data_IF_952775588948
#
_entry.id   IF_952775588948
#
_cell.length_a   1.000
_cell.length_b   1.000
_cell.length_c   1.000
_cell.angle_alpha   90.00
_cell.angle_beta   90.00
_cell.angle_gamma   90.00
#
_symmetry.space_group_name_H-M   'P 1'
#
loop_
_entity.id
_entity.type
_entity.pdbx_description
1 polymer ?
#
# COMPACT_ATOMS: atom_id res chain seq x y z
N UNK A 1 -27.21 -17.36 31.56
CA UNK A 1 -26.75 -16.17 30.66
C UNK A 1 -27.62 -15.26 30.69
N UNK A 2 -27.32 -14.78 31.72
CA UNK A 2 -27.00 -12.99 32.53
C UNK A 2 -25.86 -12.24 32.29
N UNK A 3 -24.75 -13.23 32.77
CA UNK A 3 -23.25 -12.87 32.23
C UNK A 3 -22.93 -12.05 30.44
N UNK A 4 -23.74 -13.31 29.72
CA UNK A 4 -23.29 -12.66 27.97
C UNK A 4 -23.90 -11.58 27.69
N UNK A 5 -24.97 -11.33 27.88
CA UNK A 5 -25.95 -9.98 28.17
C UNK A 5 -24.89 -9.10 28.80
N UNK A 6 -24.50 -8.67 29.69
CA UNK A 6 -23.36 -7.51 29.75
C UNK A 6 -21.52 -7.42 29.08
N UNK A 7 -21.94 -8.57 28.73
CA UNK A 7 -20.24 -8.74 27.95
C UNK A 7 -20.44 -8.03 26.58
N UNK A 8 -22.08 -8.16 25.55
CA UNK A 8 -22.11 -7.74 24.41
C UNK A 8 -22.77 -6.18 24.69
N UNK A 9 -23.20 -5.77 25.82
CA UNK A 9 -23.22 -3.98 26.18
C UNK A 9 -22.13 -3.76 26.15
N UNK A 10 -21.40 -3.99 26.83
CA UNK A 10 -20.11 -3.69 27.12
C UNK A 10 -19.02 -3.31 25.74
N UNK A 11 -19.11 -4.45 24.95
CA UNK A 11 -18.38 -4.50 23.69
C UNK A 11 -19.09 -3.48 23.06
N UNK A 12 -20.66 -3.10 22.79
CA UNK A 12 -21.17 -2.37 21.80
C UNK A 12 -20.69 -1.01 22.41
N UNK A 13 -20.64 -0.38 23.55
CA UNK A 13 -20.21 1.06 24.28
C UNK A 13 -18.57 1.13 23.67
N UNK A 14 -17.60 0.27 23.19
CA UNK A 14 -16.51 0.36 22.90
C UNK A 14 -16.22 0.29 21.49
N UNK A 15 -17.06 0.16 20.57
CA UNK A 15 -17.72 -0.22 19.45
C UNK A 15 -17.56 1.43 18.45
N UNK A 16 -18.11 2.50 18.99
CA UNK A 16 -18.08 3.60 18.84
C UNK A 16 -17.00 4.73 19.12
N UNK A 17 -15.59 4.30 19.71
CA UNK A 17 -14.60 5.14 19.69
C UNK A 17 -14.09 5.08 18.33
N UNK A 18 -14.31 4.13 17.19
CA UNK A 18 -13.39 4.41 16.32
C UNK A 18 -13.55 5.69 15.07
N UNK A 19 -12.16 6.49 15.70
CA UNK A 19 -12.09 7.10 14.70
C UNK A 19 -12.25 8.96 15.02
N UNK A 20 -11.71 9.04 16.67
CA UNK A 20 -11.97 10.88 16.28
C UNK A 20 -10.15 11.03 16.72
N UNK A 21 -9.53 11.63 15.34
CA UNK A 21 -7.85 11.83 15.31
C UNK A 21 -7.52 13.10 15.75
N UNK A 22 -6.64 13.63 16.60
CA UNK A 22 -6.50 15.22 16.85
C UNK A 22 -5.54 15.96 15.87
N UNK A 23 -5.51 16.62 15.26
CA UNK A 23 -4.63 17.91 14.06
C UNK A 23 -4.08 18.76 15.19
N UNK A 24 -2.48 18.46 15.36
CA UNK A 24 -1.95 19.23 15.52
C UNK A 24 -1.06 20.44 14.71
N UNK A 25 -1.66 21.48 14.58
CA UNK A 25 -0.59 22.56 13.57
C UNK A 25 0.40 23.15 14.34
N UNK A 26 1.39 23.58 12.93
CA UNK A 26 2.79 24.16 13.29
C UNK A 26 2.54 25.35 14.35
N UNK A 27 1.51 26.49 14.29
CA UNK A 27 0.98 27.60 15.04
C UNK A 27 0.49 26.76 15.96
N UNK A 28 1.05 25.80 16.89
CA UNK A 28 0.17 25.34 17.88
C UNK A 28 -1.32 25.26 18.54
N UNK A 29 -2.18 25.45 17.11
CA UNK A 29 -3.25 25.25 17.42
C UNK A 29 -3.20 23.65 17.32
N UNK A 30 -4.74 23.20 17.77
CA UNK A 30 -5.10 22.12 18.37
C UNK A 30 -6.72 21.75 17.58
N UNK A 31 -6.66 20.96 16.22
CA UNK A 31 -7.93 20.65 16.29
C UNK A 31 -8.67 19.45 17.02
N UNK A 32 -9.32 19.39 18.06
CA UNK A 32 -9.47 17.95 18.12
C UNK A 32 -10.84 17.36 18.01
N UNK A 33 -10.47 16.11 18.04
CA UNK A 33 -11.81 14.82 17.71
C UNK A 33 -12.19 14.55 16.51
N UNK A 34 -11.39 15.03 15.10
CA UNK A 34 -11.74 15.28 14.14
C UNK A 34 -12.05 14.65 13.31
N UNK A 35 -12.72 14.20 12.48
CA UNK A 35 -12.75 12.79 11.72
C UNK A 35 -12.21 13.44 9.89
N UNK A 36 -11.24 12.94 9.49
CA UNK A 36 -10.87 12.77 8.19
C UNK A 36 -11.02 12.27 7.34
N UNK A 37 -11.99 12.67 6.26
CA UNK A 37 -13.02 12.96 5.28
C UNK A 37 -12.20 12.74 3.77
N UNK A 38 -10.72 12.94 4.18
CA UNK A 38 -10.44 13.00 2.22
C UNK A 38 -8.83 13.17 2.77
N UNK A 39 -7.94 13.16 2.09
CA UNK A 39 -6.29 12.93 2.22
C UNK A 39 -5.65 12.54 0.89
N UNK A 40 -4.99 14.05 0.68
CA UNK A 40 -4.09 14.26 -0.82
C UNK A 40 -2.74 14.41 -0.49
N UNK A 41 -2.19 14.74 -1.29
CA UNK A 41 -0.47 14.54 -1.39
C UNK A 41 -0.37 16.58 -0.70
N UNK A 42 -1.34 17.67 -0.96
CA UNK A 42 -1.25 18.69 0.18
C UNK A 42 -2.33 19.02 1.06
N UNK A 43 -3.07 18.22 1.02
CA UNK A 43 -4.02 18.58 2.04
C UNK A 43 -4.55 17.29 2.73
N UNK A 44 -5.05 17.40 4.29
CA UNK A 44 -6.19 17.08 4.28
C UNK A 44 -7.78 17.63 4.66
N UNK A 45 -8.58 16.90 4.21
CA UNK A 45 -10.25 17.45 4.43
C UNK A 45 -10.52 16.60 5.75
N UNK A 46 -10.99 17.58 6.82
CA UNK A 46 -11.61 17.44 8.18
C UNK A 46 -13.09 17.82 8.44
N UNK A 47 -13.94 17.11 8.29
CA UNK A 47 -15.26 16.97 8.61
C UNK A 47 -15.80 18.40 9.45
N UNK A 48 -16.46 19.20 9.11
CA UNK A 48 -16.72 20.67 9.93
C UNK A 48 -15.87 21.43 10.06
N UNK A 49 -14.67 21.25 9.24
CA UNK A 49 -13.68 22.23 9.38
C UNK A 49 -12.83 22.33 8.05
N UNK A 50 -13.11 22.07 6.90
CA UNK A 50 -12.70 22.30 6.12
C UNK A 50 -11.18 21.70 5.49
N UNK A 51 -10.76 22.31 4.02
CA UNK A 51 -9.07 21.49 3.84
C UNK A 51 -8.27 22.58 4.92
N UNK A 52 -7.16 21.71 5.30
CA UNK A 52 -6.09 21.82 6.02
C UNK A 52 -5.17 21.53 5.26
N UNK A 53 -3.66 22.30 4.91
CA UNK A 53 -2.88 21.86 3.98
C UNK A 53 -1.71 21.00 5.07
N UNK A 54 -1.24 20.11 4.31
CA UNK A 54 -0.23 19.42 4.50
C UNK A 54 1.13 20.34 5.75
N UNK A 55 1.47 21.22 4.97
CA UNK A 55 2.46 22.43 5.25
C UNK A 55 2.34 23.26 6.77
N UNK A 56 0.77 22.85 7.22
CA UNK A 56 0.22 23.67 8.20
C UNK A 56 0.48 23.06 9.55
N UNK A 57 0.51 21.05 8.82
CA UNK A 57 0.45 19.73 9.80
C UNK A 57 1.69 19.67 10.55
N UNK A 58 1.76 19.77 11.99
CA UNK A 58 3.29 18.75 12.34
C UNK A 58 2.95 17.79 12.69
N UNK A 59 1.48 17.07 13.72
CA UNK A 59 0.92 16.17 13.59
C UNK A 59 -0.48 15.51 13.56
N UNK A 60 -0.35 14.38 13.28
CA UNK A 60 -2.24 13.74 13.60
C UNK A 60 -2.27 12.83 14.61
N UNK A 61 -2.88 12.65 15.23
CA UNK A 61 -2.71 11.54 16.27
C UNK A 61 -3.57 11.92 17.63
N UNK A 62 -3.74 10.96 18.09
CA UNK A 62 -4.33 10.96 19.46
C UNK A 62 -3.68 11.72 20.48
N UNK A 63 -4.44 12.72 21.61
CA UNK A 63 -3.26 12.89 22.91
C UNK A 63 -2.50 11.97 23.18
N UNK A 64 -1.38 11.27 23.79
CA UNK A 64 -1.18 10.51 24.50
C UNK A 64 -0.82 10.95 25.83
N UNK A 65 -2.14 10.34 26.90
CA UNK A 65 -1.91 10.73 27.82
C UNK A 65 -0.95 9.66 28.77
N UNK A 66 0.40 10.15 28.99
CA UNK A 66 1.19 9.93 29.96
C UNK A 66 0.89 8.86 31.10
N UNK A 67 -0.02 7.89 31.14
CA UNK A 67 -0.02 6.84 31.96
C UNK A 67 1.05 5.88 32.08
N UNK A 68 1.45 4.98 33.24
CA UNK A 68 2.37 4.50 33.61
C UNK A 68 2.89 3.35 32.95
N UNK A 69 3.48 2.81 32.62
CA UNK A 69 3.62 1.94 31.38
C UNK A 69 3.12 0.49 32.74
N UNK A 70 1.89 -0.26 32.03
CA UNK A 70 1.65 -1.54 32.24
C UNK A 70 2.08 -2.34 31.95
N UNK A 71 3.00 -3.12 32.62
CA UNK A 71 4.10 -4.41 32.19
C UNK A 71 3.16 -5.25 31.14
N UNK A 72 3.52 -4.90 29.92
CA UNK A 72 3.15 -5.42 28.60
C UNK A 72 4.03 -7.01 29.01
N UNK A 73 2.64 -7.99 29.41
CA UNK A 73 3.19 -9.62 29.38
C UNK A 73 2.54 -9.88 27.86
N UNK A 74 3.99 -10.37 26.96
CA UNK A 74 3.73 -11.39 26.61
C UNK A 74 2.98 -11.28 25.30
N UNK A 75 3.40 -10.36 23.91
CA UNK A 75 3.37 -11.18 22.58
C UNK A 75 3.66 -10.05 21.42
N UNK A 76 4.06 -8.50 21.64
CA UNK A 76 4.29 -7.50 21.28
C UNK A 76 5.78 -7.30 21.06
N UNK A 77 6.56 -7.83 21.58
CA UNK A 77 8.18 -8.08 21.80
C UNK A 77 8.93 -8.94 20.44
N UNK A 78 7.81 -10.02 20.07
CA UNK A 78 8.14 -10.94 19.25
C UNK A 78 7.89 -10.09 17.75
N UNK A 79 7.39 -9.54 17.40
CA UNK A 79 7.06 -8.14 16.07
C UNK A 79 8.05 -7.35 16.03
N UNK A 80 8.39 -7.00 17.35
CA UNK A 80 9.40 -5.84 17.30
C UNK A 80 11.23 -6.20 16.73
N UNK A 81 11.14 -7.82 17.33
CA UNK A 81 12.63 -8.00 17.07
C UNK A 81 12.72 -8.90 15.74
N UNK A 82 11.31 -9.17 15.44
CA UNK A 82 11.68 -10.08 14.02
C UNK A 82 11.33 -8.92 12.65
N UNK A 83 10.67 -7.37 12.95
CA UNK A 83 11.48 -6.40 12.17
C UNK A 83 12.50 -5.75 11.98
N UNK A 84 13.67 -6.30 12.96
CA UNK A 84 15.05 -5.40 13.12
C UNK A 84 15.62 -6.75 12.77
N UNK A 85 15.64 -8.22 12.84
CA UNK A 85 16.18 -8.95 12.18
C UNK A 85 16.33 -8.90 10.63
N UNK A 86 15.33 -9.49 9.91
CA UNK A 86 14.69 -9.65 8.59
C UNK A 86 15.18 -7.51 8.25
N UNK A 87 14.99 -6.42 8.76
CA UNK A 87 15.66 -5.18 8.25
C UNK A 87 17.11 -5.33 8.48
N UNK A 88 17.64 -5.75 9.37
CA UNK A 88 19.40 -5.81 9.08
C UNK A 88 20.01 -6.81 8.52
N UNK A 89 19.16 -8.29 8.01
CA UNK A 89 19.25 -9.10 6.70
C UNK A 89 18.94 -8.69 5.55
N UNK A 90 18.00 -7.65 5.06
CA UNK A 90 17.68 -7.12 3.92
C UNK A 90 18.39 -6.14 3.76
N UNK A 91 19.13 -5.15 4.73
CA UNK A 91 19.73 -4.45 4.64
C UNK A 91 21.80 -4.58 3.92
N UNK A 92 22.09 -5.89 4.20
CA UNK A 92 23.41 -6.41 4.05
C UNK A 92 23.32 -6.40 2.81
N UNK A 93 21.94 -7.06 2.04
CA UNK A 93 22.35 -7.23 0.40
C UNK A 93 22.69 -5.61 -0.36
N UNK A 94 23.19 -6.49 -1.68
CA UNK A 94 23.32 -5.53 -2.45
C UNK A 94 22.39 -4.96 -2.85
N UNK A 95 22.47 -3.79 -3.84
CA UNK A 95 21.70 -3.39 -4.06
C UNK A 95 20.77 -3.70 -5.63
N UNK A 96 21.79 -4.16 -6.53
CA UNK A 96 21.16 -5.40 -7.20
C UNK A 96 20.41 -6.23 -7.49
N UNK A 97 20.65 -7.34 -5.68
CA UNK A 97 20.05 -8.10 -5.87
C UNK A 97 18.62 -7.81 -4.96
N UNK A 98 18.77 -6.59 -4.38
CA UNK A 98 17.18 -5.59 -3.90
C UNK A 98 16.42 -5.40 -4.73
N UNK A 99 16.87 -5.22 -5.97
CA UNK A 99 16.31 -5.12 -7.01
C UNK A 99 15.45 -6.04 -7.52
N UNK A 100 16.14 -6.89 -7.82
CA UNK A 100 15.44 -8.60 -8.57
C UNK A 100 14.61 -8.91 -7.07
N UNK A 101 15.10 -8.93 -5.87
CA UNK A 101 14.05 -8.82 -4.78
C UNK A 101 12.08 -8.28 -5.03
N UNK A 102 12.34 -6.92 -5.33
CA UNK A 102 11.45 -5.92 -5.30
C UNK A 102 11.01 -6.68 -7.20
N UNK A 103 11.48 -7.22 -7.66
CA UNK A 103 10.61 -7.12 -8.98
C UNK A 103 10.40 -8.92 -8.61
N UNK A 104 10.46 -9.34 -7.77
CA UNK A 104 9.24 -10.66 -7.12
C UNK A 104 8.08 -10.56 -6.57
N UNK A 105 8.68 -9.43 -5.67
CA UNK A 105 7.40 -8.77 -4.53
C UNK A 105 6.74 -8.00 -5.10
N UNK A 106 6.84 -7.40 -6.50
CA UNK A 106 5.89 -6.29 -6.89
C UNK A 106 5.31 -7.33 -8.19
N UNK A 107 5.54 -7.93 -8.28
CA UNK A 107 4.85 -8.96 -9.35
C UNK A 107 5.22 -8.73 -10.80
N UNK A 108 6.27 -7.91 -11.09
CA UNK A 108 7.15 -8.02 -12.11
C UNK A 108 7.33 -9.23 -12.90
N UNK A 109 7.95 -10.17 -12.23
CA UNK A 109 8.34 -11.37 -12.59
C UNK A 109 7.27 -12.25 -13.14
N UNK A 110 6.08 -12.30 -12.32
CA UNK A 110 4.81 -12.79 -13.27
C UNK A 110 4.72 -12.21 -14.42
N UNK A 111 4.70 -11.04 -14.37
CA UNK A 111 4.17 -10.25 -15.59
C UNK A 111 5.11 -10.65 -16.71
N UNK A 112 6.67 -10.71 -16.34
CA UNK A 112 7.39 -10.84 -17.53
C UNK A 112 7.11 -12.56 -18.10
N UNK A 113 7.29 -12.83 -16.68
CA UNK A 113 6.64 -14.57 -17.57
C UNK A 113 5.33 -14.84 -18.09
N UNK A 114 4.73 -13.79 -17.75
CA UNK A 114 3.28 -14.19 -18.53
C UNK A 114 3.02 -13.67 -20.12
N UNK A 115 3.85 -12.65 -19.98
CA UNK A 115 4.38 -11.43 -21.11
C UNK A 115 5.03 -12.46 -22.42
N UNK A 116 5.83 -13.00 -21.80
CA UNK A 116 7.02 -14.26 -22.92
C UNK A 116 5.75 -15.22 -22.94
N UNK A 117 5.15 -15.72 -22.21
CA UNK A 117 4.32 -17.40 -22.72
C UNK A 117 3.36 -16.61 -23.62
N UNK A 118 2.73 -15.83 -23.17
CA UNK A 118 1.63 -14.45 -24.44
C UNK A 118 2.64 -14.74 -25.66
N UNK A 119 3.62 -13.94 -25.30
CA UNK A 119 4.03 -13.35 -26.75
C UNK A 119 4.31 -14.97 -27.56
N UNK A 120 4.83 -15.81 -27.03
CA UNK A 120 5.40 -17.31 -27.36
C UNK A 120 4.20 -17.91 -28.25
N UNK A 121 2.74 -17.83 -27.91
CA UNK A 121 1.67 -18.50 -28.36
C UNK A 121 1.10 -17.59 -29.68
N UNK A 122 1.71 -16.69 -29.96
CA UNK A 122 1.30 -15.76 -31.65
C UNK A 122 2.39 -16.28 -32.42
N UNK A 123 3.27 -17.14 -32.24
CA UNK A 123 4.49 -17.36 -32.94
C UNK A 123 4.30 -18.45 -33.27
N UNK A 124 4.69 -18.83 -34.93
CA UNK A 124 4.69 -19.80 -35.26
C UNK A 124 5.57 -21.49 -34.67
N UNK A 125 4.84 -22.11 -34.60
CA UNK A 125 5.01 -23.65 -34.31
C UNK A 125 7.20 -23.90 -34.25
N UNK A 126 7.23 -23.86 -35.49
CA UNK A 126 8.57 -23.77 -36.36
C UNK A 126 9.31 -22.83 -35.36
N UNK A 127 9.14 -22.03 -34.96
CA UNK A 127 10.27 -21.07 -34.42
C UNK A 127 10.35 -20.93 -32.66
N UNK A 128 9.00 -21.60 -32.01
CA UNK A 128 8.71 -21.49 -30.82
C UNK A 128 9.86 -22.04 -30.28
N UNK A 129 10.70 -23.49 -30.39
CA UNK A 129 11.78 -24.10 -29.76
C UNK A 129 13.13 -24.06 -29.94
N UNK A 130 12.96 -22.92 -31.36
CA UNK A 130 14.30 -21.72 -31.15
C UNK A 130 14.39 -20.82 -30.25
N UNK A 131 13.18 -19.75 -30.27
CA UNK A 131 12.98 -19.28 -28.71
C UNK A 131 13.37 -19.05 -27.84
N UNK A 132 12.85 -20.78 -27.33
CA UNK A 132 12.45 -20.98 -25.86
C UNK A 132 14.14 -21.36 -25.59
N UNK A 133 14.67 -21.27 -26.20
CA UNK A 133 16.21 -21.46 -25.97
C UNK A 133 16.91 -20.06 -25.94
N UNK A 134 16.51 -19.63 -26.27
CA UNK A 134 17.13 -18.06 -25.96
C UNK A 134 15.88 -16.26 -25.34
N UNK A 135 14.96 -16.69 -24.57
CA UNK A 135 14.24 -16.14 -24.18
C UNK A 135 14.07 -16.59 -23.09
N UNK A 136 14.72 -16.22 -21.97
CA UNK A 136 14.66 -16.32 -20.49
C UNK A 136 14.44 -14.90 -19.88
N UNK A 137 13.45 -15.11 -18.88
CA UNK A 137 12.39 -14.23 -18.12
C UNK A 137 13.25 -13.46 -17.23
N UNK A 138 14.33 -14.95 -16.78
CA UNK A 138 15.57 -14.32 -15.56
C UNK A 138 16.58 -13.25 -16.34
N UNK A 139 17.15 -13.55 -16.67
CA UNK A 139 17.89 -13.04 -18.06
C UNK A 139 17.36 -11.59 -18.28
N UNK A 140 16.16 -11.23 -18.81
CA UNK A 140 15.68 -10.15 -18.75
C UNK A 140 15.17 -9.13 -17.34
N UNK A 141 14.75 -9.93 -16.74
CA UNK A 141 14.73 -9.89 -15.49
C UNK A 141 16.15 -8.73 -14.87
N UNK A 142 17.53 -9.09 -15.18
CA UNK A 142 18.91 -8.85 -15.18
C UNK A 142 18.89 -7.61 -15.72
N UNK A 143 18.63 -7.58 -17.03
CA UNK A 143 18.52 -6.52 -17.79
C UNK A 143 18.29 -5.25 -17.32
N UNK A 144 16.85 -5.50 -16.71
CA UNK A 144 15.96 -4.37 -16.35
C UNK A 144 16.82 -3.82 -15.11
N UNK A 145 17.35 -4.66 -13.91
CA UNK A 145 18.38 -4.07 -13.02
C UNK A 145 18.72 -2.28 -12.97
N UNK A 146 19.83 -2.60 -13.75
CA UNK A 146 19.90 -0.72 -13.90
C UNK A 146 19.40 0.23 -14.20
N UNK A 147 17.97 -0.17 -14.87
CA UNK A 147 17.04 1.06 -14.76
C UNK A 147 16.49 1.24 -13.26
N UNK A 148 16.71 0.16 -12.45
CA UNK A 148 15.58 0.61 -11.04
C UNK A 148 17.04 1.43 -10.23
N UNK A 149 18.17 0.69 -10.66
CA UNK A 149 19.55 1.51 -10.32
C UNK A 149 19.83 2.74 -10.03
N UNK A 150 19.37 3.11 -11.31
CA UNK A 150 19.96 4.69 -11.29
C UNK A 150 18.88 5.78 -11.12
N UNK A 151 17.63 5.01 -11.07
CA UNK A 151 15.90 5.77 -10.85
C UNK A 151 16.40 6.05 -8.84
N UNK A 152 16.64 5.08 -8.24
CA UNK A 152 16.23 4.51 -6.76
C UNK A 152 17.14 4.53 -5.95
N UNK A 153 18.04 4.84 -4.79
CA UNK A 153 18.69 5.05 -4.01
C UNK A 153 18.70 3.03 -3.06
N UNK A 154 19.51 2.41 -2.73
CA UNK A 154 19.23 1.57 -1.94
C UNK A 154 18.37 1.13 -0.79
N UNK A 155 18.47 2.67 0.10
CA UNK A 155 17.22 2.47 1.08
C UNK A 155 15.71 2.44 0.36
N UNK A 156 15.37 3.63 -0.65
CA UNK A 156 14.48 3.30 -1.54
C UNK A 156 13.42 1.92 -1.91
N UNK A 157 14.43 1.28 -2.38
CA UNK A 157 14.51 -0.34 -3.10
C UNK A 157 14.06 -0.68 -2.06
N UNK A 158 14.39 -0.67 -0.45
CA UNK A 158 14.46 -1.37 0.56
C UNK A 158 12.93 -1.19 1.18
N UNK A 159 12.89 0.21 1.30
CA UNK A 159 11.33 0.05 1.60
C UNK A 159 10.41 0.33 0.28
N UNK A 160 10.49 -0.02 -0.45
CA UNK A 160 9.48 -0.25 -1.47
C UNK A 160 9.14 -2.00 -1.27
N UNK A 161 10.21 -2.65 -1.18
CA UNK A 161 10.08 -3.89 -1.00
C UNK A 161 9.34 -4.03 0.40
N UNK A 162 9.49 -3.27 1.37
CA UNK A 162 8.77 -3.30 2.81
C UNK A 162 7.20 -3.82 2.57
N UNK A 163 6.77 -2.58 1.40
CA UNK A 163 5.31 -2.00 1.19
C UNK A 163 4.96 -2.81 0.79
N UNK A 164 5.48 -3.25 -0.13
CA UNK A 164 4.87 -4.91 -1.28
C UNK A 164 4.56 -5.67 -0.47
N UNK A 165 5.73 -6.17 0.81
CA UNK A 165 5.46 -7.92 1.40
C UNK A 165 4.30 -7.27 2.45
N UNK A 166 4.10 -5.39 2.54
CA UNK A 166 2.97 -6.01 3.88
C UNK A 166 1.38 -5.81 3.42
N UNK A 167 0.65 -6.06 4.25
CA UNK A 167 -0.98 -6.85 3.78
C UNK A 167 -1.42 -5.25 3.29
N UNK A 168 -0.89 -3.96 3.22
CA UNK A 168 -1.87 -3.14 2.72
C UNK A 168 -0.93 -3.36 1.03
N UNK A 169 0.69 -2.99 0.67
CA UNK A 169 1.26 -3.63 -0.63
C UNK A 169 0.68 -4.35 -0.86
N UNK A 170 0.29 -5.63 -0.73
CA UNK A 170 0.24 -7.00 -1.46
C UNK A 170 -1.27 -7.02 -1.52
N UNK A 171 -2.55 -6.32 -0.98
CA UNK A 171 -3.43 -6.20 -1.24
C UNK A 171 -3.87 -4.91 -2.05
N UNK A 172 -2.73 -4.06 -2.12
CA UNK A 172 -2.53 -3.02 -3.00
C UNK A 172 -2.75 -3.73 -4.73
N UNK A 173 -1.39 -4.63 -4.95
CA UNK A 173 -0.87 -5.25 -6.09
C UNK A 173 -2.55 -5.98 -6.37
N UNK A 174 -3.32 -6.76 -5.80
CA UNK A 174 -4.19 -7.89 -5.62
C UNK A 174 -5.21 -7.08 -6.56
N UNK A 175 -5.65 -5.96 -5.90
CA UNK A 175 -6.83 -5.38 -6.03
C UNK A 175 -7.03 -4.72 -6.77
N UNK A 176 -5.69 -3.86 -7.48
CA UNK A 176 -5.44 -2.99 -8.11
C UNK A 176 -6.06 -2.79 -9.52
N UNK A 177 -6.04 -4.53 -10.59
CA UNK A 177 -6.54 -4.58 -11.96
C UNK A 177 -7.88 -4.02 -12.06
N UNK A 178 -8.96 -5.37 -10.71
CA UNK A 178 -10.55 -5.26 -10.47
C UNK A 178 -10.59 -3.47 -9.86
N UNK A 179 -10.06 -2.65 -9.34
CA UNK A 179 -10.01 -1.53 -8.76
C UNK A 179 -10.32 -0.55 -10.40
N UNK A 180 -9.51 -1.14 -11.36
CA UNK A 180 -8.87 -0.29 -12.71
C UNK A 180 -10.10 -0.48 -13.50
N UNK A 181 -10.77 -1.84 -13.35
CA UNK A 181 -11.87 -2.25 -13.87
C UNK A 181 -13.59 -1.32 -13.72
N UNK A 182 -13.22 -1.62 -12.63
CA UNK A 182 -14.31 -0.43 -11.85
C UNK A 182 -13.90 1.24 -12.62
N UNK A 183 -13.41 1.54 -12.31
CA UNK A 183 -13.01 2.84 -12.42
C UNK A 183 -13.52 2.81 -14.05
N UNK A 184 -13.07 2.09 -15.09
CA UNK A 184 -13.40 2.20 -16.90
C UNK A 184 -14.89 2.12 -16.75
N UNK A 185 -15.71 1.46 -16.02
CA UNK A 185 -16.95 1.00 -16.09
C UNK A 185 -17.71 2.82 -15.53
N UNK A 186 -16.95 2.94 -14.50
CA UNK A 186 -17.42 4.34 -14.07
C UNK A 186 -17.78 5.50 -14.90
N UNK A 187 -16.49 5.52 -15.44
CA UNK A 187 -16.07 6.68 -16.53
C UNK A 187 -17.32 6.49 -18.04
N UNK A 188 -17.33 4.88 -18.46
CA UNK A 188 -18.46 4.84 -19.63
C UNK A 188 -19.96 5.16 -19.10
N UNK A 189 -20.03 5.08 -17.84
CA UNK A 189 -21.71 5.48 -17.15
C UNK A 189 -21.59 6.84 -17.16
N UNK A 190 -20.43 7.70 -16.66
CA UNK A 190 -20.35 9.13 -16.93
C UNK A 190 -20.38 9.24 -18.16
N UNK A 191 -19.87 9.28 -19.07
CA UNK A 191 -20.12 9.67 -20.47
C UNK A 191 -21.38 9.68 -21.02
N UNK A 192 -21.80 8.24 -21.03
CA UNK A 192 -23.33 7.82 -21.80
C UNK A 192 -24.38 8.54 -20.97
N UNK A 193 -24.14 9.13 -19.38
CA UNK A 193 -25.29 9.69 -19.18
C UNK A 193 -25.31 11.39 -19.56
N UNK A 194 -23.78 11.99 -20.35
CA UNK A 194 -24.03 12.96 -20.46
C UNK A 194 -24.51 13.18 -21.67
N UNK A 195 -24.19 12.43 -22.76
CA UNK A 195 -24.58 11.86 -24.01
C UNK A 195 -25.90 11.73 -23.94
N UNK A 196 -26.74 11.21 -22.98
CA UNK A 196 -28.55 10.46 -23.06
C UNK A 196 -29.08 12.40 -22.61
N UNK A 197 -28.53 12.59 -21.18
CA UNK A 197 -29.10 13.74 -20.98
C UNK A 197 -28.79 15.40 -21.43
N UNK A 198 -28.15 15.20 -22.75
CA UNK A 198 -28.27 16.69 -23.37
C UNK A 198 -28.86 16.19 -24.72
N UNK A 199 -30.21 14.99 -25.16
CA UNK A 199 -30.95 15.03 -26.16
C UNK A 199 -32.48 15.28 -24.89
N UNK A 200 -32.64 15.67 -24.51
CA UNK A 200 -33.78 16.58 -23.87
C UNK A 200 -33.84 18.17 -23.79
#
# INVERSE_FOLDING_TARGET
>A
MKKIALLLVVFLMFASYVFAENVYKKDGTVIRNVRIIGRNAYSITVANHGRIFNEDIERIGEDISEEPLEEVKGDAVNEVKENVEEKAMIADKPKDELIVDLFAVNGMKETVENTITTLMTQIPDQKKEELKKIVDAEELLKSLVPVYDKEFSKEEVIDLIKFYKSSAGSKLLKDTPRIMDQVMVACVDYFKKKIEGDQK
#
